data_IF_814377554131
#
_entry.id   IF_814377554131
#
_cell.length_a   1.000
_cell.length_b   1.000
_cell.length_c   1.000
_cell.angle_alpha   90.00
_cell.angle_beta   90.00
_cell.angle_gamma   90.00
#
_symmetry.space_group_name_H-M   'P 1'
#
loop_
_entity.id
_entity.type
_entity.pdbx_description
1 polymer ?
#
# COMPACT_ATOMS: atom_id res chain seq x y z
N UNK A 1 -19.13 12.05 10.98
CA UNK A 1 -17.77 12.40 10.04
C UNK A 1 -16.68 11.37 10.15
N UNK A 2 -16.55 10.63 8.93
CA UNK A 2 -15.93 8.95 9.09
C UNK A 2 -14.47 9.59 8.81
N UNK A 3 -13.14 8.64 9.05
CA UNK A 3 -12.04 8.91 8.70
C UNK A 3 -11.73 9.29 7.31
N UNK A 4 -12.29 9.04 6.13
CA UNK A 4 -12.30 9.57 4.95
C UNK A 4 -12.65 11.08 4.83
N UNK A 5 -13.99 11.50 5.83
CA UNK A 5 -14.25 13.36 5.21
C UNK A 5 -13.36 14.04 6.17
N UNK A 6 -12.17 13.31 6.99
CA UNK A 6 -10.85 14.30 7.52
C UNK A 6 -9.72 14.41 6.32
N UNK A 7 -9.85 13.71 4.81
CA UNK A 7 -8.62 13.80 4.22
C UNK A 7 -8.35 14.86 3.52
N UNK A 8 -7.67 15.61 3.52
CA UNK A 8 -7.59 17.15 3.05
C UNK A 8 -6.78 16.81 1.79
N UNK A 9 -7.89 16.56 0.18
CA UNK A 9 -7.51 16.54 -0.77
C UNK A 9 -7.24 17.62 -1.65
N UNK A 10 -7.05 18.58 -1.06
CA UNK A 10 -6.76 19.73 -1.55
C UNK A 10 -5.15 19.99 -1.59
N UNK A 11 -4.10 19.12 -0.93
CA UNK A 11 -2.85 19.00 -1.26
C UNK A 11 -2.33 18.96 -2.62
N UNK A 12 -1.48 19.35 -3.12
CA UNK A 12 -1.00 19.72 -4.22
C UNK A 12 0.94 20.06 -4.09
N UNK A 13 1.11 19.49 -5.05
CA UNK A 13 2.84 19.79 -5.24
C UNK A 13 2.86 20.18 -6.99
N UNK A 14 4.11 20.88 -7.15
CA UNK A 14 3.98 21.40 -8.21
C UNK A 14 5.35 20.08 -8.81
N UNK A 15 5.49 20.29 -9.88
CA UNK A 15 6.73 19.45 -11.02
C UNK A 15 7.96 19.13 -10.43
N UNK A 16 8.39 20.52 -9.81
CA UNK A 16 9.70 20.87 -9.02
C UNK A 16 9.83 20.52 -8.13
N UNK A 17 8.57 20.43 -7.02
CA UNK A 17 8.57 19.99 -5.52
C UNK A 17 8.30 18.37 -5.69
N UNK A 18 7.45 17.93 -6.20
CA UNK A 18 7.49 16.28 -6.52
C UNK A 18 8.55 15.85 -7.09
N UNK A 19 9.58 16.65 -7.93
CA UNK A 19 11.50 15.78 -8.64
C UNK A 19 12.06 15.82 -7.52
N UNK A 20 11.88 16.99 -6.78
CA UNK A 20 12.88 17.02 -5.73
C UNK A 20 12.76 16.45 -4.22
N UNK A 21 11.75 16.22 -3.97
CA UNK A 21 11.42 15.32 -3.36
C UNK A 21 11.31 14.20 -3.09
N UNK A 22 11.17 13.59 -4.42
CA UNK A 22 11.20 12.22 -4.95
C UNK A 22 12.66 11.90 -4.98
N UNK A 23 13.91 12.45 -5.36
CA UNK A 23 14.94 12.45 -5.57
C UNK A 23 15.70 12.11 -4.12
N UNK A 24 15.68 13.27 -3.09
CA UNK A 24 15.74 12.59 -1.76
C UNK A 24 15.00 11.63 -1.19
N UNK A 25 13.97 11.69 -1.20
CA UNK A 25 13.45 9.72 -0.58
C UNK A 25 13.68 8.80 -1.83
N UNK A 26 14.16 8.76 -2.42
CA UNK A 26 14.91 7.63 -3.11
C UNK A 26 16.10 7.55 -2.74
N UNK A 27 16.94 8.24 -2.17
CA UNK A 27 18.03 8.36 -1.83
C UNK A 27 18.35 7.72 -0.08
N UNK A 28 17.39 7.89 0.31
CA UNK A 28 16.97 7.59 2.04
C UNK A 28 16.33 6.40 1.39
N UNK A 29 14.89 6.04 0.70
CA UNK A 29 14.87 4.45 0.92
C UNK A 29 15.63 3.40 0.47
N UNK A 30 16.90 3.73 -0.74
CA UNK A 30 17.49 2.90 -1.06
C UNK A 30 18.67 2.58 -0.26
N UNK A 31 19.31 3.51 0.77
CA UNK A 31 19.76 3.68 2.02
C UNK A 31 19.41 2.46 2.90
N UNK A 32 18.13 2.79 3.10
CA UNK A 32 17.18 1.86 4.24
C UNK A 32 17.22 0.28 3.45
N UNK A 33 17.49 0.63 2.39
CA UNK A 33 17.09 -0.89 1.77
C UNK A 33 18.34 -1.85 1.82
N UNK A 34 19.23 -0.91 1.28
CA UNK A 34 20.79 -1.56 1.36
C UNK A 34 21.08 -2.04 2.89
N UNK A 35 20.61 -1.21 4.22
CA UNK A 35 20.60 -1.79 5.10
C UNK A 35 20.38 -2.86 5.75
N UNK A 36 18.60 -2.78 5.24
CA UNK A 36 18.07 -4.16 5.69
C UNK A 36 18.21 -5.34 5.00
N UNK A 37 18.97 -5.03 3.62
CA UNK A 37 19.74 -6.15 3.06
C UNK A 37 20.64 -6.78 3.47
N UNK A 38 20.99 -6.28 4.26
CA UNK A 38 22.80 -6.56 4.85
C UNK A 38 23.68 -6.07 3.66
N UNK A 39 23.70 -5.26 2.86
CA UNK A 39 24.56 -5.10 1.95
C UNK A 39 25.93 -3.72 2.19
N UNK A 40 24.65 -2.99 3.09
CA UNK A 40 25.60 -1.84 3.80
C UNK A 40 25.69 -1.99 5.26
N UNK A 41 26.54 -1.24 6.40
CA UNK A 41 26.29 -1.53 7.70
C UNK A 41 26.94 -2.50 8.19
N UNK A 42 26.56 -3.46 9.03
CA UNK A 42 27.18 -4.13 9.89
C UNK A 42 26.43 -5.43 9.34
N UNK A 43 26.30 -5.30 8.09
CA UNK A 43 25.89 -6.29 7.19
C UNK A 43 24.91 -7.61 7.21
N UNK A 44 24.41 -7.69 8.81
CA UNK A 44 23.26 -8.58 9.25
C UNK A 44 21.64 -8.11 8.02
N UNK A 45 21.18 -9.16 8.15
CA UNK A 45 19.90 -8.91 7.41
C UNK A 45 18.80 -8.60 8.60
N UNK A 46 18.10 -7.24 8.18
CA UNK A 46 16.88 -6.57 8.78
C UNK A 46 15.61 -7.17 8.75
N UNK A 47 14.76 -6.28 9.29
CA UNK A 47 13.33 -7.15 9.55
C UNK A 47 12.80 -7.17 8.26
N UNK A 48 11.69 -8.28 7.80
CA UNK A 48 10.98 -7.65 6.45
C UNK A 48 10.14 -6.63 6.76
N UNK A 49 9.73 -6.15 5.20
CA UNK A 49 9.01 -5.05 4.93
C UNK A 49 8.18 -5.34 3.81
N UNK A 50 6.72 -5.32 4.26
CA UNK A 50 5.43 -5.59 3.35
C UNK A 50 4.81 -4.47 3.59
N UNK A 51 4.52 -3.85 2.09
CA UNK A 51 3.90 -2.53 1.60
C UNK A 51 2.64 -3.06 1.49
N UNK A 52 1.19 -2.89 1.97
CA UNK A 52 0.06 -2.82 1.15
C UNK A 52 -0.70 -1.60 0.37
N UNK A 53 -1.04 -1.95 -0.44
CA UNK A 53 -2.02 -0.53 -1.48
C UNK A 53 -3.49 -0.83 -1.69
N UNK A 54 -4.32 -0.28 -0.59
CA UNK A 54 -5.34 -0.47 -0.83
C UNK A 54 -6.37 1.10 -1.25
N UNK A 55 -6.72 0.93 -1.93
CA UNK A 55 -7.78 2.41 -2.03
C UNK A 55 -8.65 2.66 -3.48
N UNK A 56 -9.29 3.43 -3.70
CA UNK A 56 -10.50 3.28 -4.99
C UNK A 56 -9.61 3.08 -6.26
N UNK A 57 -10.61 2.79 -7.23
CA UNK A 57 -10.35 2.46 -8.73
C UNK A 57 -9.20 4.15 -9.17
N UNK A 58 -8.52 4.21 -9.94
CA UNK A 58 -8.07 5.07 -10.54
C UNK A 58 -7.39 5.94 -9.70
N UNK A 59 -7.43 5.57 -8.19
CA UNK A 59 -6.76 6.26 -7.30
C UNK A 59 -5.20 6.59 -7.58
N UNK A 60 -4.59 6.08 -8.43
CA UNK A 60 -3.13 6.16 -8.87
C UNK A 60 -2.34 5.33 -7.75
N UNK A 61 -2.64 4.41 -7.68
CA UNK A 61 -2.24 3.10 -6.84
C UNK A 61 -0.50 2.41 -7.93
N UNK A 62 -0.90 1.73 -8.76
CA UNK A 62 0.05 1.55 -9.88
C UNK A 62 0.74 2.73 -10.22
N UNK A 63 0.57 3.97 -10.21
CA UNK A 63 1.87 5.08 -10.88
C UNK A 63 2.45 5.62 -9.28
N UNK A 64 2.24 5.30 -7.87
CA UNK A 64 2.85 5.54 -6.66
C UNK A 64 3.98 4.11 -6.29
N UNK A 65 3.05 2.98 -6.39
CA UNK A 65 4.29 1.84 -6.76
C UNK A 65 5.16 2.43 -7.73
N UNK A 66 5.41 2.24 -8.89
CA UNK A 66 5.88 2.17 -9.75
C UNK A 66 7.07 3.98 -9.35
N UNK A 67 7.03 4.66 -8.96
CA UNK A 67 7.89 5.38 -7.98
C UNK A 67 8.64 5.09 -6.90
N UNK A 68 7.85 4.51 -5.98
CA UNK A 68 8.25 3.74 -4.62
C UNK A 68 9.36 2.51 -5.15
N UNK A 69 9.15 1.98 -5.99
CA UNK A 69 10.36 0.76 -6.78
C UNK A 69 11.23 1.14 -7.67
N UNK A 70 11.11 2.62 -7.92
CA UNK A 70 11.81 2.88 -9.25
C UNK A 70 13.29 3.19 -8.79
N UNK A 71 13.99 3.23 -7.54
CA UNK A 71 15.40 3.42 -7.09
C UNK A 71 15.75 2.07 -6.99
N UNK A 72 15.17 0.83 -6.50
CA UNK A 72 15.11 -0.02 -5.89
C UNK A 72 15.98 -1.39 -7.29
N UNK A 73 16.70 -2.02 -6.28
CA UNK A 73 17.13 -3.33 -7.52
C UNK A 73 16.08 -4.22 -7.77
N UNK A 74 15.45 -4.76 -8.18
CA UNK A 74 14.60 -5.54 -8.89
C UNK A 74 14.75 -6.96 -8.20
N UNK A 75 16.29 -7.29 -8.31
CA UNK A 75 16.06 -8.41 -7.60
C UNK A 75 15.51 -8.28 -5.58
N UNK A 76 15.67 -7.16 -5.25
CA UNK A 76 15.82 -7.43 -3.90
C UNK A 76 14.20 -6.25 -3.59
N UNK A 77 13.33 -6.38 -4.39
CA UNK A 77 12.43 -6.46 -4.09
C UNK A 77 11.12 -6.98 -5.03
N UNK A 78 9.79 -7.38 -4.50
CA UNK A 78 8.90 -8.01 -4.93
C UNK A 78 7.64 -7.27 -5.44
N UNK A 79 7.16 -7.23 -6.45
CA UNK A 79 5.85 -6.61 -6.44
C UNK A 79 4.60 -7.56 -6.99
N UNK A 80 3.60 -7.52 -6.22
CA UNK A 80 2.68 -8.59 -6.39
C UNK A 80 1.25 -7.88 -6.83
N UNK A 81 0.48 -7.91 -7.71
CA UNK A 81 -0.73 -7.51 -7.72
C UNK A 81 -1.69 -8.97 -7.05
N UNK A 82 -2.41 -8.40 -6.85
CA UNK A 82 -3.52 -9.35 -6.66
C UNK A 82 -4.93 -9.22 -7.81
N UNK A 83 -5.04 -10.00 -8.57
CA UNK A 83 -6.70 -10.09 -8.63
C UNK A 83 -7.52 -11.64 -8.39
N UNK A 84 -8.87 -11.53 -8.73
CA UNK A 84 -9.85 -12.44 -8.32
C UNK A 84 -9.13 -13.54 -7.97
N UNK A 85 -9.48 -14.07 -7.03
CA UNK A 85 -8.74 -15.85 -6.31
C UNK A 85 -9.04 -17.05 -7.47
N UNK A 86 -8.26 -17.21 -7.74
CA UNK A 86 -8.22 -18.72 -8.65
C UNK A 86 -9.47 -19.39 -8.55
N UNK A 87 -9.52 -21.03 -9.34
CA UNK A 87 -10.44 -21.47 -8.63
C UNK A 87 -9.18 -22.39 -7.68
N UNK A 88 -8.13 -22.94 -7.20
CA UNK A 88 -7.48 -23.53 -6.50
C UNK A 88 -7.58 -22.78 -5.44
N UNK A 89 -7.40 -21.64 -5.20
CA UNK A 89 -6.68 -20.62 -3.86
C UNK A 89 -8.49 -20.58 -3.30
N UNK A 90 -9.39 -20.31 -3.97
CA UNK A 90 -10.54 -20.34 -3.30
C UNK A 90 -11.36 -21.89 -2.49
N UNK A 91 -9.99 -22.70 -3.01
CA UNK A 91 -10.32 -24.19 -1.91
C UNK A 91 -9.64 -23.84 -0.85
N UNK A 92 -9.04 -22.84 -0.80
CA UNK A 92 -7.97 -22.91 0.69
C UNK A 92 -8.93 -21.56 1.42
N UNK A 93 -8.46 -21.44 2.37
CA UNK A 93 -8.59 -19.70 3.16
C UNK A 93 -8.30 -18.87 2.96
N UNK A 94 -8.71 -17.61 2.83
CA UNK A 94 -8.57 -16.66 1.63
C UNK A 94 -6.72 -15.95 2.29
N UNK A 95 -6.31 -16.08 3.44
CA UNK A 95 -4.93 -15.37 3.58
C UNK A 95 -4.06 -16.65 3.04
N UNK A 96 -4.23 -17.78 2.42
CA UNK A 96 -3.49 -19.05 2.01
C UNK A 96 -2.53 -18.30 0.85
N UNK A 97 -3.10 -17.67 0.02
CA UNK A 97 -3.04 -16.97 -1.08
C UNK A 97 -1.72 -15.86 -0.96
N UNK A 98 -1.51 -15.14 0.36
CA UNK A 98 -0.94 -14.22 0.79
C UNK A 98 0.86 -14.73 1.17
N UNK A 99 0.87 -15.89 2.09
CA UNK A 99 2.06 -16.57 2.09
C UNK A 99 3.45 -16.42 1.61
N UNK A 100 3.10 -17.30 0.06
CA UNK A 100 4.18 -17.06 -0.51
C UNK A 100 4.93 -16.40 -1.43
N UNK A 101 4.36 -14.92 -1.01
CA UNK A 101 4.65 -13.49 -1.46
C UNK A 101 4.85 -13.05 -0.24
N UNK A 102 5.14 -13.12 0.96
CA UNK A 102 5.23 -12.42 2.01
C UNK A 102 7.02 -12.47 2.01
N UNK A 103 7.84 -11.47 2.29
CA UNK A 103 9.32 -11.05 2.33
C UNK A 103 9.77 -11.86 3.69
N UNK A 104 10.92 -12.63 2.99
CA UNK A 104 11.45 -12.72 4.82
C UNK A 104 12.92 -11.90 5.06
N UNK A 105 13.27 -11.83 5.92
CA UNK A 105 14.59 -11.17 6.68
C UNK A 105 15.50 -10.58 5.51
N UNK A 106 15.43 -9.20 5.70
CA UNK A 106 16.06 -8.51 4.32
C UNK A 106 15.54 -8.38 3.41
N UNK A 107 14.26 -8.89 2.60
CA UNK A 107 13.34 -8.79 1.63
C UNK A 107 12.42 -7.67 1.97
N UNK A 108 12.03 -7.22 1.01
CA UNK A 108 10.21 -6.31 0.43
C UNK A 108 9.74 -6.96 -0.56
N UNK A 109 8.33 -7.11 0.04
CA UNK A 109 7.13 -7.13 -0.65
C UNK A 109 6.58 -5.50 -1.23
N UNK A 110 6.22 -5.60 -1.91
CA UNK A 110 4.55 -4.44 -2.25
C UNK A 110 3.24 -5.45 -2.88
N UNK A 111 2.47 -5.42 -2.07
CA UNK A 111 1.36 -5.42 -2.53
C UNK A 111 0.23 -4.76 -3.43
N UNK A 112 -0.30 -4.93 -4.80
CA UNK A 112 -0.85 -3.77 -5.16
C UNK A 112 -2.99 -4.74 -4.86
N UNK A 113 -3.69 -4.40 -4.19
CA UNK A 113 -4.31 -4.94 -3.17
C UNK A 113 -3.98 -6.14 -2.50
N UNK A 114 -4.41 -6.48 -1.47
CA UNK A 114 -4.17 -7.60 -0.24
C UNK A 114 -5.45 -8.36 0.14
N UNK A 115 -5.16 -9.15 1.56
CA UNK A 115 -6.08 -9.64 1.86
C UNK A 115 -7.22 -8.62 2.29
N UNK A 116 -7.20 -7.20 2.71
CA UNK A 116 -8.19 -6.68 2.64
C UNK A 116 -9.51 -6.67 1.62
N UNK A 117 -9.41 -7.26 0.42
CA UNK A 117 -10.57 -7.36 -0.11
C UNK A 117 -10.95 -8.55 0.12
N UNK A 118 -11.22 -8.83 0.98
CA UNK A 118 -12.07 -10.17 1.66
C UNK A 118 -13.39 -9.37 1.99
N UNK A 119 -12.81 -7.93 2.94
CA UNK A 119 -13.69 -7.09 3.69
C UNK A 119 -14.31 -5.93 2.96
N UNK A 120 -13.94 -5.91 1.83
CA UNK A 120 -13.98 -4.60 0.80
C UNK A 120 -14.16 -4.94 -0.50
N UNK A 121 -13.84 -5.84 -1.34
CA UNK A 121 -14.71 -5.74 -2.64
C UNK A 121 -15.17 -7.10 -2.47
N UNK A 122 -14.50 -8.50 -2.06
CA UNK A 122 -15.96 -9.50 -1.68
C UNK A 122 -16.91 -8.82 -0.48
N UNK A 123 -16.92 -8.76 0.27
CA UNK A 123 -18.28 -7.86 1.02
C UNK A 123 -19.20 -7.22 0.53
N UNK A 124 -18.51 -6.26 -0.61
CA UNK A 124 -19.49 -5.47 -1.41
C UNK A 124 -20.13 -6.07 -2.26
N UNK A 125 -19.21 -6.83 -3.45
CA UNK A 125 -20.06 -7.42 -4.28
C UNK A 125 -20.21 -8.72 -4.07
N UNK A 126 -20.83 -9.41 -2.56
CA UNK A 126 -21.41 -10.03 -2.45
C UNK A 126 -20.62 -11.71 -2.42
N UNK A 127 -19.19 -11.26 -2.74
CA UNK A 127 -18.42 -12.75 -3.11
C UNK A 127 -18.09 -13.66 -1.97
N UNK A 128 -18.53 -12.95 -0.71
CA UNK A 128 -17.94 -13.70 0.29
C UNK A 128 -19.34 -13.23 1.55
N UNK A 129 -19.77 -14.59 2.17
CA UNK A 129 -20.89 -14.55 2.40
C UNK A 129 -20.92 -13.71 4.06
N UNK A 130 -21.75 -13.04 4.68
CA UNK A 130 -21.64 -12.43 5.51
C UNK A 130 -20.87 -13.28 7.18
N UNK A 131 -20.72 -13.93 7.19
CA UNK A 131 -20.50 -14.63 8.18
C UNK A 131 -18.84 -14.49 8.04
N UNK A 132 -18.52 -15.18 6.99
CA UNK A 132 -17.18 -15.26 6.49
C UNK A 132 -16.54 -13.84 6.35
N UNK A 133 -17.11 -12.55 5.64
CA UNK A 133 -16.06 -11.60 5.81
C UNK A 133 -16.31 -10.39 7.18
N UNK A 134 -17.32 -10.97 8.19
CA UNK A 134 -17.44 -10.33 9.70
C UNK A 134 -16.61 -10.94 10.53
N UNK A 135 -16.10 -12.15 9.90
CA UNK A 135 -14.91 -12.88 10.68
C UNK A 135 -13.33 -12.65 10.41
N UNK A 136 -13.46 -11.97 9.14
CA UNK A 136 -12.14 -12.09 8.57
C UNK A 136 -11.47 -10.79 9.15
N UNK A 137 -11.86 -9.53 9.87
CA UNK A 137 -11.40 -8.58 10.43
C UNK A 137 -10.34 -9.18 12.03
N UNK A 138 -10.74 -10.30 12.39
CA UNK A 138 -10.36 -10.50 13.39
C UNK A 138 -9.14 -11.68 13.23
N UNK A 139 -9.41 -12.69 12.49
CA UNK A 139 -8.57 -13.83 11.32
C UNK A 139 -7.34 -12.73 10.17
N UNK A 140 -7.11 -11.09 9.58
CA UNK A 140 -6.53 -10.10 9.57
C UNK A 140 -6.24 -9.60 10.96
N UNK A 141 -6.58 -9.55 11.99
CA UNK A 141 -5.87 -8.48 12.77
C UNK A 141 -5.09 -10.21 13.65
N UNK A 142 -5.38 -10.82 13.81
CA UNK A 142 -4.06 -11.99 14.08
C UNK A 142 -3.04 -12.06 13.37
N UNK A 143 -3.74 -12.27 11.90
CA UNK A 143 -2.20 -12.35 10.55
C UNK A 143 -1.08 -11.76 10.72
N UNK A 144 -1.84 -10.25 10.68
CA UNK A 144 -0.43 -9.29 11.06
C UNK A 144 0.00 -9.21 12.21
N UNK A 145 -0.47 -9.17 12.92
CA UNK A 145 -0.24 -9.89 14.44
C UNK A 145 1.20 -10.89 14.63
N UNK A 146 0.73 -12.18 13.77
CA UNK A 146 1.79 -13.06 13.90
C UNK A 146 2.66 -12.20 12.74
N UNK A 147 2.85 -11.69 12.15
CA UNK A 147 3.62 -11.44 11.19
C UNK A 147 4.54 -10.11 11.76
N UNK A 148 4.14 -9.04 12.05
CA UNK A 148 4.48 -8.30 13.53
C UNK A 148 5.77 -8.59 14.39
N UNK A 149 5.36 -9.67 15.26
CA UNK A 149 5.70 -10.97 16.69
C UNK A 149 7.15 -10.95 15.87
N UNK A 150 7.38 -11.56 14.47
CA UNK A 150 8.11 -12.11 13.63
C UNK A 150 8.86 -11.23 13.22
N UNK A 151 8.66 -9.50 13.39
CA UNK A 151 9.41 -8.37 13.17
C UNK A 151 9.53 -7.93 11.69
N UNK A 152 8.24 -8.66 11.16
CA UNK A 152 8.03 -7.39 9.96
C UNK A 152 7.41 -6.72 10.45
N UNK A 153 7.88 -5.78 9.28
CA UNK A 153 7.83 -4.24 9.46
C UNK A 153 6.15 -4.15 8.09
N UNK A 154 4.99 -4.08 8.43
CA UNK A 154 3.92 -3.63 7.61
C UNK A 154 3.47 -2.33 7.75
N UNK A 155 2.98 -1.55 6.41
CA UNK A 155 3.19 -0.39 6.04
C UNK A 155 1.63 -0.11 5.28
N UNK A 156 0.80 -0.22 5.85
CA UNK A 156 -0.57 -0.35 4.95
C UNK A 156 -1.28 0.97 4.75
N UNK A 157 -1.16 1.09 3.08
CA UNK A 157 -2.02 2.36 2.81
C UNK A 157 -3.33 2.59 1.71
N UNK A 158 -3.92 3.45 2.09
CA UNK A 158 -5.19 3.74 2.15
C UNK A 158 -5.08 4.96 0.73
N UNK A 159 -5.21 4.63 -0.52
CA UNK A 159 -5.16 5.50 -1.67
C UNK A 159 -6.87 6.48 -1.77
N UNK A 160 -6.79 7.48 -0.96
CA UNK A 160 -8.15 8.01 -1.17
C UNK A 160 -7.86 9.31 -2.35
N UNK A 161 -9.14 9.22 -3.03
CA UNK A 161 -9.58 10.44 -4.05
C UNK A 161 -10.69 10.60 -3.73
N UNK A 162 -11.03 11.43 -4.02
CA UNK A 162 -12.78 12.50 -4.36
C UNK A 162 -13.31 11.39 -5.70
N UNK A 163 -14.70 11.54 -5.36
CA UNK A 163 -15.44 10.75 -6.06
C UNK A 163 -15.40 12.01 -7.91
N UNK A 164 -15.10 13.19 -8.14
CA UNK A 164 -15.19 13.76 -9.23
C UNK A 164 -13.70 13.38 -9.62
N UNK A 165 -12.95 13.43 -9.05
CA UNK A 165 -11.62 12.91 -9.49
C UNK A 165 -11.28 11.56 -9.92
N UNK A 166 -12.16 10.80 -9.54
CA UNK A 166 -11.91 9.20 -9.93
C UNK A 166 -13.12 9.21 -11.27
N UNK A 167 -14.09 9.95 -11.23
CA UNK A 167 -14.94 10.09 -12.53
C UNK A 167 -13.49 10.78 -14.04
N UNK A 168 -13.25 11.55 -13.55
CA UNK A 168 -12.24 12.75 -14.13
C UNK A 168 -11.40 11.40 -14.88
N UNK A 169 -10.87 10.67 -14.10
CA UNK A 169 -9.85 9.74 -14.28
C UNK A 169 -10.24 8.62 -15.23
N UNK A 170 -11.57 8.36 -15.04
CA UNK A 170 -11.94 7.30 -15.81
C UNK A 170 -12.27 7.95 -17.44
N UNK A 171 -12.94 9.00 -17.11
CA UNK A 171 -12.89 9.71 -18.75
C UNK A 171 -11.77 9.82 -19.24
N UNK A 172 -10.58 10.03 -18.29
CA UNK A 172 -9.29 10.11 -19.19
C UNK A 172 -8.80 9.44 -19.46
N UNK A 173 -9.05 7.93 -19.19
CA UNK A 173 -8.73 6.84 -19.78
C UNK A 173 -9.40 5.97 -21.04
N UNK A 174 -10.87 6.62 -20.39
CA UNK A 174 -11.12 6.29 -21.78
C UNK A 174 -11.15 6.54 -22.75
N UNK A 175 -10.77 8.41 -23.07
CA UNK A 175 -10.21 8.95 -24.40
C UNK A 175 -8.70 8.28 -24.14
N UNK A 176 -7.81 7.71 -23.91
CA UNK A 176 -6.21 7.12 -24.36
C UNK A 176 -6.30 5.86 -24.68
N UNK A 177 -6.36 5.51 -25.71
CA UNK A 177 -5.88 3.95 -26.04
C UNK A 177 -4.89 2.79 -25.55
N UNK A 178 -3.96 3.78 -25.26
CA UNK A 178 -3.06 3.18 -24.03
C UNK A 178 -3.44 3.29 -22.89
N UNK A 179 -4.41 3.38 -22.06
CA UNK A 179 -5.01 3.62 -21.12
C UNK A 179 -6.71 3.10 -20.93
N UNK A 180 -7.10 2.19 -22.19
CA UNK A 180 -8.32 1.52 -22.16
C UNK A 180 -8.66 0.37 -21.56
N UNK A 181 -7.36 -0.30 -21.48
CA UNK A 181 -7.74 -1.56 -20.96
C UNK A 181 -7.38 -1.79 -19.41
N UNK A 182 -7.46 -0.43 -18.87
CA UNK A 182 -7.10 -0.35 -17.55
C UNK A 182 -8.60 0.12 -16.77
N UNK A 183 -9.53 0.18 -17.71
CA UNK A 183 -11.21 0.91 -17.62
C UNK A 183 -11.77 -0.68 -17.76
N UNK A 184 -12.44 -1.09 -16.85
CA UNK A 184 -13.14 -2.44 -16.78
C UNK A 184 -14.58 -2.13 -16.52
N UNK A 185 -15.32 -3.04 -16.98
CA UNK A 185 -17.28 -2.62 -16.55
C UNK A 185 -17.11 -2.47 -14.64
N UNK A 186 -16.26 -3.56 -13.71
CA UNK A 186 -16.02 -3.50 -13.01
C UNK A 186 -15.22 -2.51 -12.07
N UNK A 187 -15.14 -1.37 -12.77
CA UNK A 187 -14.85 0.05 -12.24
C UNK A 187 -15.71 0.81 -12.15
N UNK A 188 -16.93 0.50 -13.15
CA UNK A 188 -18.07 0.92 -13.43
C UNK A 188 -18.79 1.50 -12.34
N UNK A 189 -19.43 -0.15 -11.83
CA UNK A 189 -20.07 -1.19 -10.99
C UNK A 189 -19.85 -0.56 -9.53
N UNK A 190 -18.05 -0.70 -9.42
CA UNK A 190 -17.55 -0.46 -8.29
C UNK A 190 -17.92 1.08 -7.91
N UNK A 191 -17.91 2.15 -8.50
CA UNK A 191 -18.80 3.58 -8.61
C UNK A 191 -19.90 3.75 -8.27
N UNK A 192 -20.92 2.56 -8.70
CA UNK A 192 -22.29 2.87 -8.55
C UNK A 192 -22.56 2.27 -6.82
N UNK A 193 -21.87 1.57 -6.31
CA UNK A 193 -21.72 0.88 -5.00
C UNK A 193 -20.59 2.06 -4.16
N UNK A 194 -20.35 3.13 -4.19
CA UNK A 194 -19.56 4.30 -3.79
C UNK A 194 -19.71 4.22 -1.69
N UNK A 195 -20.92 4.39 -1.46
CA UNK A 195 -20.97 4.50 -0.70
C UNK A 195 -21.16 3.29 0.26
N UNK A 196 -21.70 1.67 0.03
CA UNK A 196 -21.02 0.67 0.48
C UNK A 196 -19.88 0.51 0.51
N UNK A 197 -18.97 0.99 -0.84
CA UNK A 197 -17.38 0.72 -0.08
C UNK A 197 -17.49 1.82 0.52
N UNK A 198 -17.40 2.58 0.87
CA UNK A 198 -17.12 3.70 1.59
C UNK A 198 -17.39 3.37 3.70
N UNK A 199 -18.56 2.95 3.51
CA UNK A 199 -18.74 2.54 4.51
C UNK A 199 -18.01 1.01 4.78
N UNK A 200 -17.65 0.40 4.01
CA UNK A 200 -16.73 -1.16 3.92
C UNK A 200 -15.50 -0.35 4.67
N UNK A 201 -14.56 0.75 3.81
CA UNK A 201 -13.74 0.84 4.37
C UNK A 201 -13.35 1.68 5.63
N UNK A 202 -14.78 2.37 5.83
CA UNK A 202 -14.59 3.22 7.06
C UNK A 202 -14.55 1.71 8.40
N UNK A 203 -15.22 0.70 8.22
CA UNK A 203 -15.16 -0.11 9.16
C UNK A 203 -14.10 -0.64 9.51
N UNK A 204 -13.57 -1.07 7.92
CA UNK A 204 -12.15 -1.58 7.36
C UNK A 204 -11.06 -0.80 8.65
N UNK A 205 -10.94 0.20 8.52
CA UNK A 205 -10.08 1.31 9.18
C UNK A 205 -10.26 1.31 10.90
N UNK A 206 -11.60 1.23 11.18
CA UNK A 206 -11.76 1.18 12.73
C UNK A 206 -11.78 -0.14 13.22
N UNK A 207 -11.50 -1.28 12.11
CA UNK A 207 -11.20 -2.69 13.05
C UNK A 207 -9.97 -3.14 12.72
N UNK A 208 -8.76 -2.79 12.11
CA UNK A 208 -7.99 -3.34 11.44
C UNK A 208 -6.75 -1.94 11.56
N UNK A 209 -7.06 -0.72 12.17
CA UNK A 209 -5.56 -0.04 12.30
C UNK A 209 -5.23 0.36 13.90
N UNK A 210 -3.98 -0.93 13.56
CA UNK A 210 -3.25 -1.60 15.06
C UNK A 210 -1.95 -0.54 14.89
N UNK A 211 -2.21 0.32 15.93
CA UNK A 211 -1.06 1.29 16.62
C UNK A 211 -0.59 -0.19 17.41
N UNK A 212 1.24 -0.05 17.58
CA UNK A 212 1.92 0.90 16.36
C UNK A 212 2.33 -0.33 15.20
N UNK A 213 1.85 -1.53 15.19
CA UNK A 213 2.56 -2.26 14.71
C UNK A 213 2.02 -2.19 13.15
N UNK A 214 0.54 -1.93 12.93
CA UNK A 214 0.24 -2.21 11.73
C UNK A 214 -0.57 -0.63 11.17
N UNK A 215 -0.30 0.43 11.53
CA UNK A 215 -0.99 1.32 11.12
C UNK A 215 -1.83 1.63 9.74
N UNK A 216 -2.62 2.26 9.45
CA UNK A 216 -3.19 2.73 8.64
C UNK A 216 -3.22 3.90 8.37
N UNK A 217 -1.79 4.17 7.10
CA UNK A 217 -2.04 5.88 6.32
C UNK A 217 -2.91 5.92 5.24
N UNK A 218 -3.92 7.23 5.21
CA UNK A 218 -4.56 7.72 4.62
C UNK A 218 -3.28 8.60 4.01
N UNK A 219 -3.68 8.06 1.92
CA UNK A 219 -3.32 8.79 1.37
C UNK A 219 -3.81 10.10 0.28
N UNK A 220 -3.45 11.04 1.00
CA UNK A 220 -4.61 12.17 -0.18
C UNK A 220 -4.00 11.98 -1.78
N UNK A 221 -4.78 11.56 -2.70
CA UNK A 221 -4.80 10.69 -3.38
C UNK A 221 -5.30 12.01 -5.06
N UNK A 222 -5.75 12.83 -5.05
CA UNK A 222 -6.30 13.99 -5.87
C UNK A 222 -5.42 14.65 -6.98
N UNK A 223 -4.34 14.94 -5.88
CA UNK A 223 -2.92 15.55 -6.84
C UNK A 223 -2.00 13.97 -6.83
N UNK A 224 -2.16 13.37 -8.00
CA UNK A 224 -1.02 12.26 -8.19
C UNK A 224 0.37 12.67 -7.58
N UNK A 225 0.81 13.61 -7.74
CA UNK A 225 2.20 14.42 -7.44
C UNK A 225 1.91 14.36 -5.81
N UNK A 226 1.19 14.94 -5.08
CA UNK A 226 1.68 14.94 -3.83
C UNK A 226 1.32 13.09 -3.61
N UNK A 227 0.53 13.04 -4.06
CA UNK A 227 0.47 11.19 -3.22
C UNK A 227 1.59 10.43 -3.60
N UNK A 228 2.32 10.49 -4.56
CA UNK A 228 3.67 9.89 -5.09
C UNK A 228 4.73 10.06 -3.54
N UNK A 229 4.67 11.53 -3.54
CA UNK A 229 5.68 11.86 -2.69
C UNK A 229 4.78 11.43 -0.96
N UNK A 230 3.86 11.52 -0.68
CA UNK A 230 3.37 11.21 0.19
C UNK A 230 3.67 9.78 0.35
N UNK A 231 3.49 8.48 -0.68
CA UNK A 231 3.42 7.31 -0.62
C UNK A 231 5.00 6.84 -0.30
N UNK A 232 5.73 7.55 -0.59
CA UNK A 232 7.21 7.55 -0.52
C UNK A 232 8.14 7.72 0.53
N UNK A 233 7.20 9.00 1.35
CA UNK A 233 7.72 9.54 2.85
C UNK A 233 7.04 8.50 3.78
N UNK A 234 6.25 8.38 3.53
CA UNK A 234 5.05 7.48 5.04
C UNK A 234 5.91 5.95 4.61
N UNK A 235 6.04 5.48 3.55
CA UNK A 235 7.34 4.14 4.10
C UNK A 235 8.04 4.01 4.07
N UNK A 236 8.97 5.30 4.23
CA UNK A 236 10.70 5.52 4.47
C UNK A 236 10.45 6.01 6.16
N UNK A 237 9.33 6.51 6.53
CA UNK A 237 8.66 6.98 7.81
C UNK A 237 8.30 5.32 8.87
N UNK A 238 7.74 4.41 7.84
CA UNK A 238 7.17 3.11 8.08
C UNK A 238 8.35 2.55 8.04
N UNK A 239 9.11 2.43 7.94
CA UNK A 239 10.35 1.27 7.71
C UNK A 239 11.63 1.90 8.88
N UNK A 240 12.08 2.98 9.48
CA UNK A 240 12.38 3.79 10.21
C UNK A 240 11.82 3.61 11.79
N UNK A 241 10.96 3.69 11.72
CA UNK A 241 9.85 3.28 12.93
C UNK A 241 9.73 1.53 13.28
N UNK A 242 9.85 0.81 12.29
CA UNK A 242 9.70 -0.44 12.14
C UNK A 242 11.19 -1.44 12.82
N UNK A 243 12.09 -0.16 12.06
CA UNK A 243 13.81 -0.35 12.60
C UNK A 243 13.66 -0.39 14.18
N UNK A 244 13.55 0.64 14.51
CA UNK A 244 13.11 1.02 15.98
C UNK A 244 12.66 -0.21 16.80
N UNK A 245 11.71 -0.37 16.62
CA UNK A 245 10.91 -1.29 17.16
C UNK A 245 11.15 -2.78 17.18
N UNK A 246 11.92 -2.92 16.14
CA UNK A 246 12.90 -4.22 16.36
C UNK A 246 14.27 -3.89 16.58
N UNK A 247 14.86 -2.62 17.85
CA UNK A 247 15.50 -2.76 18.64
C UNK A 247 16.81 -2.36 17.21
N UNK A 248 16.86 -1.68 16.00
CA UNK A 248 18.09 -1.14 15.19
C UNK A 248 17.83 0.12 14.72
N UNK A 249 18.87 0.88 15.22
CA UNK A 249 18.67 2.39 15.02
C UNK A 249 18.77 2.68 13.17
N UNK A 250 17.56 2.77 12.58
CA UNK A 250 18.07 3.71 11.19
C UNK A 250 19.62 4.33 10.80
N UNK A 251 20.43 3.80 9.91
CA UNK A 251 21.85 4.87 9.54
C UNK A 251 21.20 6.73 9.68
N UNK A 252 22.12 7.47 9.84
CA UNK A 252 21.81 8.48 9.45
C UNK A 252 21.54 8.67 8.51
N UNK A 253 21.41 9.74 7.64
CA UNK A 253 21.08 9.82 5.71
C UNK A 253 22.33 9.83 5.77
N UNK A 254 22.62 9.01 4.45
CA UNK A 254 23.86 9.31 3.48
C UNK A 254 24.01 10.88 3.29
N UNK A 255 25.62 11.48 3.64
CA UNK A 255 25.89 12.52 2.65
C UNK A 255 26.20 12.43 1.44
N UNK A 256 25.66 12.72 -0.02
CA UNK A 256 26.25 12.55 -0.68
C UNK A 256 26.83 13.81 -0.95
N UNK A 257 28.47 13.82 -1.08
CA UNK A 257 28.96 14.64 -1.63
C UNK A 257 29.02 14.85 -3.14
N UNK A 258 28.00 15.99 -3.73
CA UNK A 258 27.69 16.74 -4.76
C UNK A 258 28.82 16.87 -5.49
N UNK A 259 29.56 15.90 -6.36
CA UNK A 259 30.75 17.00 -7.24
C UNK A 259 30.04 17.33 -8.42
#
# INVERSE_FOLDING_TARGET
VGRLDKVDLSKQLSRKEEASALAQGWERLTQLRLTLGGQIGDRALGPPVCVLFEGWDASGKGGAIKRLVSPMDPRHVRVVQFAAPTHDEKRHHFLWRFWPVLPGWGGMTVLDRSWYGRVLVERVEGFAEEASWKRAYDEINSFEQTLADEGMILVKLWMHISDEEQLKRFESRRKNPLKQWKLTDEDWRNREKRDEYAAAVEEMLERTDRQPHAPWHLIEGDSKRYARVRVLLTVIEGIEEGMRRNGIEPPEPAKMDVD
#
